data_IF_094702542512
#
_entry.id   IF_094702542512
#
_cell.length_a   1.000
_cell.length_b   1.000
_cell.length_c   1.000
_cell.angle_alpha   90.00
_cell.angle_beta   90.00
_cell.angle_gamma   90.00
#
_symmetry.space_group_name_H-M   'P 1'
#
loop_
_entity.id
_entity.type
_entity.pdbx_description
1 polymer ?
#
# COMPACT_ATOMS: atom_id res chain seq x y z
N UNK A 1 -0.53 21.71 9.51
CA UNK A 1 -0.19 22.35 11.23
C UNK A 1 -0.93 21.28 11.68
N UNK A 2 -0.72 20.50 13.22
CA UNK A 2 -1.48 19.51 13.35
C UNK A 2 -2.29 20.27 14.60
N UNK A 3 -3.66 20.01 14.50
CA UNK A 3 -4.60 20.89 15.39
C UNK A 3 -4.18 20.45 16.32
N UNK A 4 -4.38 21.91 17.38
CA UNK A 4 -3.94 21.43 18.89
C UNK A 4 -4.96 20.53 19.66
N UNK A 5 -4.71 20.11 20.69
CA UNK A 5 -5.60 18.97 20.81
C UNK A 5 -6.76 20.02 21.91
N UNK A 6 -7.75 19.27 21.88
CA UNK A 6 -9.15 19.44 22.55
C UNK A 6 -9.39 18.75 23.33
N UNK A 7 -9.47 18.72 24.43
CA UNK A 7 -9.59 18.18 25.45
C UNK A 7 -11.17 17.30 25.81
N UNK A 8 -11.96 17.76 24.59
CA UNK A 8 -13.21 17.38 24.50
C UNK A 8 -13.70 16.50 23.19
N UNK A 9 -12.79 16.55 22.66
CA UNK A 9 -12.70 15.35 21.28
C UNK A 9 -11.61 14.67 21.74
N UNK A 10 -11.66 13.39 20.91
CA UNK A 10 -11.19 12.10 21.37
C UNK A 10 -9.54 12.46 20.13
N UNK A 11 -8.61 12.02 20.71
CA UNK A 11 -7.31 12.19 20.42
C UNK A 11 -7.54 11.45 18.80
N UNK A 12 -7.73 12.23 17.84
CA UNK A 12 -8.29 11.88 16.82
C UNK A 12 -6.82 12.53 14.76
N UNK A 13 -6.71 11.88 14.82
CA UNK A 13 -6.94 12.92 12.82
C UNK A 13 -7.29 12.14 11.75
N UNK A 14 -7.29 13.23 10.73
CA UNK A 14 -7.47 12.81 9.54
C UNK A 14 -6.99 12.51 8.68
N UNK A 15 -7.45 10.98 8.36
CA UNK A 15 -6.57 9.90 7.46
C UNK A 15 -6.63 10.35 5.94
N UNK A 16 -7.36 11.50 5.43
CA UNK A 16 -7.68 11.76 4.26
C UNK A 16 -6.52 12.46 4.00
N UNK A 17 -6.27 13.65 5.09
CA UNK A 17 -5.49 14.63 5.27
C UNK A 17 -3.98 13.92 5.43
N UNK A 18 -3.70 12.92 6.10
CA UNK A 18 -2.38 12.09 6.16
C UNK A 18 -2.07 11.27 4.93
N UNK A 19 -3.34 10.81 3.92
CA UNK A 19 -2.79 10.46 2.70
C UNK A 19 -2.31 11.18 1.92
N UNK A 20 -2.52 12.44 1.50
CA UNK A 20 -2.21 13.33 0.98
C UNK A 20 -0.85 13.72 1.82
N UNK A 21 -0.40 14.35 2.72
CA UNK A 21 1.05 14.61 3.82
C UNK A 21 1.78 12.90 3.36
N UNK A 22 1.68 11.89 3.47
CA UNK A 22 2.30 10.95 3.32
C UNK A 22 2.71 10.73 1.12
N UNK A 23 1.87 11.05 0.91
CA UNK A 23 2.03 10.86 -0.97
C UNK A 23 2.97 12.04 -1.42
N UNK A 24 3.03 12.83 -0.83
CA UNK A 24 4.42 14.02 -0.90
C UNK A 24 5.49 13.75 -0.08
N UNK A 25 5.73 12.23 0.69
CA UNK A 25 6.95 11.73 1.13
C UNK A 25 7.31 11.02 0.27
N UNK A 26 6.01 9.89 -0.24
CA UNK A 26 6.49 8.59 -0.63
C UNK A 26 6.13 8.57 -1.95
N UNK A 27 5.79 9.58 -2.90
CA UNK A 27 5.44 9.53 -4.08
C UNK A 27 6.18 10.77 -4.99
N UNK A 28 6.26 10.47 -6.45
CA UNK A 28 7.49 11.64 -7.19
C UNK A 28 6.89 11.13 -8.85
N UNK A 29 6.00 12.12 -9.60
CA UNK A 29 5.39 11.26 -10.25
C UNK A 29 4.94 10.26 -10.34
N UNK A 30 4.72 9.28 -11.74
CA UNK A 30 4.51 7.81 -11.78
C UNK A 30 6.00 7.03 -10.37
N UNK A 31 6.77 7.59 -9.61
CA UNK A 31 7.54 6.75 -8.94
C UNK A 31 7.04 6.53 -7.43
N UNK A 32 7.32 5.46 -6.63
CA UNK A 32 6.99 5.35 -5.51
C UNK A 32 8.11 4.79 -4.34
N UNK A 33 8.09 4.96 -3.06
CA UNK A 33 9.05 4.80 -2.33
C UNK A 33 8.71 2.79 -1.98
N UNK A 34 10.13 2.41 -2.11
CA UNK A 34 10.03 1.11 -1.70
C UNK A 34 11.35 0.73 -0.73
N UNK A 35 11.25 0.36 0.65
CA UNK A 35 12.28 -0.35 1.67
C UNK A 35 12.80 -1.18 0.64
N UNK A 36 12.63 -2.22 0.21
CA UNK A 36 12.60 -3.41 -0.26
C UNK A 36 11.83 -3.67 -1.26
N UNK A 37 12.06 -4.36 -2.72
CA UNK A 37 11.80 -4.45 -3.97
C UNK A 37 11.07 -6.05 -3.87
N UNK A 38 11.94 -7.09 -3.51
CA UNK A 38 11.51 -8.11 -3.55
C UNK A 38 11.65 -9.17 -2.10
N UNK A 39 11.10 -9.91 -1.71
CA UNK A 39 11.78 -10.70 -0.38
C UNK A 39 10.14 -11.99 -0.70
N UNK A 40 11.21 -13.31 -0.68
CA UNK A 40 10.18 -14.40 -0.43
C UNK A 40 9.24 -14.00 0.73
N UNK A 41 8.10 -14.64 0.77
CA UNK A 41 7.13 -14.78 2.13
C UNK A 41 6.32 -16.00 1.70
N UNK A 42 5.64 -17.05 2.91
CA UNK A 42 5.28 -18.08 2.99
C UNK A 42 3.74 -18.03 3.13
N UNK A 43 3.49 -16.77 2.79
CA UNK A 43 2.00 -16.81 3.25
C UNK A 43 1.37 -17.03 1.75
N UNK A 44 -0.18 -17.82 1.82
CA UNK A 44 -0.88 -18.05 0.79
C UNK A 44 0.04 -19.01 -0.21
N UNK A 45 0.36 -19.89 0.64
CA UNK A 45 1.27 -20.81 -0.55
C UNK A 45 2.52 -20.52 -1.21
N UNK A 46 3.15 -19.62 -0.93
CA UNK A 46 4.29 -18.86 -1.85
C UNK A 46 3.77 -17.76 -1.99
N UNK A 47 4.75 -16.28 -1.82
CA UNK A 47 4.45 -14.84 -2.25
C UNK A 47 5.82 -14.44 -2.81
N UNK A 48 5.63 -13.05 -3.29
CA UNK A 48 6.98 -12.37 -3.35
C UNK A 48 6.57 -11.24 -3.49
N UNK A 49 6.90 -10.39 -2.31
CA UNK A 49 6.22 -9.11 -2.06
C UNK A 49 7.38 -7.98 -1.89
N UNK A 50 7.19 -6.91 -2.22
CA UNK A 50 8.02 -6.06 -2.39
C UNK A 50 7.75 -5.26 -0.68
N UNK A 51 8.30 -4.63 0.44
CA UNK A 51 7.93 -3.72 1.62
C UNK A 51 7.95 -2.13 1.05
N UNK A 52 6.64 -1.74 0.83
CA UNK A 52 6.74 -0.11 0.49
C UNK A 52 6.76 0.39 1.65
N UNK A 53 6.93 2.03 1.68
CA UNK A 53 6.61 3.02 2.68
C UNK A 53 5.46 4.17 2.36
N UNK A 54 5.01 4.22 3.69
CA UNK A 54 3.93 5.46 3.75
C UNK A 54 2.54 4.96 4.09
N UNK A 55 2.25 5.26 5.21
CA UNK A 55 0.47 4.83 5.40
C UNK A 55 0.53 5.99 5.98
N UNK A 56 -1.31 6.39 5.85
CA UNK A 56 -2.54 7.38 6.12
C UNK A 56 -3.14 7.01 7.50
N UNK A 57 -3.07 5.92 8.23
CA UNK A 57 -2.63 5.43 9.50
C UNK A 57 -1.68 5.12 10.58
N UNK A 58 -2.38 5.27 11.77
CA UNK A 58 -0.95 5.09 12.98
C UNK A 58 -1.27 4.06 14.02
N UNK A 59 -1.93 2.69 13.36
CA UNK A 59 -2.42 1.44 14.22
C UNK A 59 -1.19 1.60 15.11
N UNK A 60 -1.77 1.24 16.73
CA UNK A 60 -0.95 1.13 17.85
C UNK A 60 -0.46 -0.04 17.47
N UNK A 61 -0.71 -1.09 16.89
CA UNK A 61 -0.33 -2.77 17.25
C UNK A 61 0.37 -2.56 15.21
N UNK A 62 0.72 -1.34 14.90
CA UNK A 62 1.32 -1.43 13.59
C UNK A 62 2.96 -2.26 13.57
N UNK A 63 3.00 -3.32 12.96
CA UNK A 63 4.60 -4.04 12.95
C UNK A 63 5.51 -3.53 12.09
N UNK A 64 4.60 -2.85 11.06
CA UNK A 64 6.11 -2.26 10.05
C UNK A 64 6.51 -1.15 10.08
N UNK A 65 7.00 -0.57 11.61
CA UNK A 65 8.19 -0.20 12.01
C UNK A 65 8.70 1.59 11.11
N UNK A 66 9.68 0.96 10.53
CA UNK A 66 10.60 2.63 9.71
C UNK A 66 9.36 2.60 8.44
N UNK A 67 8.95 2.04 7.57
CA UNK A 67 8.26 2.28 6.61
C UNK A 67 6.97 3.20 6.90
N UNK A 68 6.78 2.89 7.75
CA UNK A 68 5.36 4.31 8.13
C UNK A 68 6.06 4.54 9.34
N UNK A 69 7.32 4.82 10.15
CA UNK A 69 7.19 5.65 11.30
C UNK A 69 8.31 7.31 10.71
N UNK A 70 9.04 6.51 10.06
CA UNK A 70 10.04 7.36 9.40
C UNK A 70 9.76 7.40 8.10
N UNK A 71 9.28 7.29 7.18
CA UNK A 71 9.18 7.86 6.07
C UNK A 71 9.99 8.54 5.16
N UNK A 72 10.30 9.84 5.51
CA UNK A 72 11.39 10.64 4.97
C UNK A 72 12.45 9.87 4.38
N UNK A 73 12.87 9.29 5.26
CA UNK A 73 14.60 8.56 5.75
C UNK A 73 14.40 6.95 5.48
N UNK A 74 13.25 6.44 4.76
CA UNK A 74 13.13 5.13 4.78
C UNK A 74 12.98 4.81 2.94
N UNK A 75 13.68 4.11 2.33
CA UNK A 75 13.38 3.62 1.46
C UNK A 75 14.32 4.43 0.08
N UNK A 76 13.73 3.57 -1.02
CA UNK A 76 14.56 4.52 -2.19
C UNK A 76 13.00 4.44 -3.41
N UNK A 77 13.43 5.67 -4.38
CA UNK A 77 11.69 6.22 -5.46
C UNK A 77 12.16 4.73 -6.43
N UNK A 78 11.12 4.13 -7.13
CA UNK A 78 10.94 3.12 -8.61
C UNK A 78 9.89 3.28 -9.33
N UNK A 79 10.15 3.41 -10.24
CA UNK A 79 8.67 3.13 -11.29
C UNK A 79 8.14 2.07 -11.28
N UNK A 80 6.84 2.16 -11.75
CA UNK A 80 6.34 0.51 -11.68
C UNK A 80 6.89 -0.29 -12.19
N UNK A 81 7.77 -0.41 -13.90
CA UNK A 81 8.21 -1.03 -14.15
C UNK A 81 9.47 -1.99 -13.25
N UNK A 82 10.28 -0.94 -12.98
CA UNK A 82 11.55 -1.70 -11.64
C UNK A 82 10.87 -2.38 -10.86
N UNK A 83 9.76 -1.82 -10.24
CA UNK A 83 8.93 -2.74 -8.82
C UNK A 83 8.32 -4.08 -10.17
N UNK A 84 7.75 -3.99 -10.76
CA UNK A 84 7.24 -5.70 -11.28
C UNK A 84 8.66 -6.10 -11.93
N UNK A 85 9.66 -5.55 -12.59
CA UNK A 85 10.80 -6.61 -12.77
C UNK A 85 11.20 -7.32 -11.14
N UNK A 86 11.52 -6.34 -10.58
CA UNK A 86 11.90 -6.78 -9.62
C UNK A 86 11.24 -8.13 -8.62
N UNK A 87 9.98 -7.35 -9.00
CA UNK A 87 9.04 -8.75 -8.01
C UNK A 87 9.19 -10.34 -9.08
N UNK A 88 8.52 -10.45 -10.64
CA UNK A 88 8.56 -10.93 -11.21
C UNK A 88 9.93 -11.69 -11.23
N UNK A 89 10.93 -11.06 -11.48
CA UNK A 89 12.04 -11.87 -10.96
C UNK A 89 12.13 -12.56 -9.60
N UNK A 90 12.28 -12.44 -8.59
CA UNK A 90 11.82 -12.67 -7.03
C UNK A 90 10.45 -13.75 -7.19
N UNK A 91 9.54 -14.06 -7.85
CA UNK A 91 8.81 -14.88 -8.05
C UNK A 91 9.03 -16.20 -8.79
N UNK A 92 9.17 -15.78 -10.10
CA UNK A 92 10.41 -16.67 -10.95
C UNK A 92 11.03 -17.67 -10.51
N UNK A 93 11.92 -17.20 -9.32
CA UNK A 93 12.87 -17.76 -8.95
C UNK A 93 12.58 -18.52 -7.54
N UNK A 94 11.31 -18.46 -7.12
CA UNK A 94 10.83 -19.31 -6.49
C UNK A 94 9.55 -20.09 -6.41
N UNK A 95 9.25 -19.74 -8.08
CA UNK A 95 8.19 -20.74 -8.20
C UNK A 95 6.81 -20.37 -7.78
N UNK A 96 6.96 -18.97 -7.28
CA UNK A 96 5.29 -18.40 -6.73
C UNK A 96 4.42 -17.71 -7.75
N UNK A 97 3.53 -18.10 -7.89
CA UNK A 97 2.24 -16.82 -8.76
C UNK A 97 1.90 -15.55 -8.07
N UNK A 98 1.52 -15.65 -6.66
CA UNK A 98 1.66 -14.62 -6.16
C UNK A 98 2.70 -13.38 -5.96
N UNK A 99 2.48 -11.83 -6.01
CA UNK A 99 3.37 -10.87 -5.49
C UNK A 99 2.32 -9.78 -4.76
N UNK A 100 3.04 -9.09 -4.52
CA UNK A 100 2.24 -8.12 -3.77
C UNK A 100 3.15 -7.16 -3.50
N UNK A 101 3.04 -5.96 -3.10
CA UNK A 101 3.38 -4.57 -2.14
C UNK A 101 2.93 -4.36 -0.94
N UNK A 102 3.52 -4.51 0.19
CA UNK A 102 2.78 -4.69 1.84
C UNK A 102 3.71 -4.21 2.33
N UNK A 103 3.70 -4.03 4.07
CA UNK A 103 3.92 -3.44 5.18
C UNK A 103 3.24 -1.32 4.89
N UNK A 104 2.76 -1.02 4.29
CA UNK A 104 2.21 0.30 4.08
C UNK A 104 0.89 0.19 3.74
N UNK A 105 0.22 1.25 2.96
CA UNK A 105 -0.90 1.43 2.69
C UNK A 105 -0.89 1.52 1.19
N UNK A 106 -0.93 0.32 0.71
CA UNK A 106 -0.99 0.11 -0.82
C UNK A 106 -1.63 1.20 -1.84
N UNK A 107 -2.42 2.16 -1.08
CA UNK A 107 -3.51 2.61 -2.80
C UNK A 107 -2.55 3.91 -2.65
N UNK A 108 -1.76 4.05 -1.99
CA UNK A 108 -1.01 5.53 -1.53
C UNK A 108 -0.16 6.15 -3.05
N UNK A 109 -0.30 6.84 -3.88
CA UNK A 109 0.36 6.61 -5.64
C UNK A 109 -0.37 6.13 -6.43
N UNK A 110 -1.30 6.75 -6.61
CA UNK A 110 -3.19 5.80 -7.24
C UNK A 110 -1.70 5.70 -8.76
N UNK A 111 -1.28 6.95 -9.72
CA UNK A 111 -0.71 6.43 -10.90
C UNK A 111 0.19 5.54 -10.80
N UNK A 112 0.97 5.87 -9.92
CA UNK A 112 1.95 4.22 -9.60
C UNK A 112 1.39 2.89 -9.30
N UNK A 113 -0.04 2.79 -8.99
CA UNK A 113 -0.58 1.59 -9.13
C UNK A 113 -1.09 1.20 -10.36
N UNK A 114 -1.85 2.03 -10.40
CA UNK A 114 -2.71 2.03 -11.81
C UNK A 114 -1.45 0.90 -13.01
N UNK A 115 -0.35 1.63 -13.40
CA UNK A 115 0.47 1.61 -13.65
C UNK A 115 1.43 0.49 -13.80
N UNK A 116 1.63 0.11 -12.48
CA UNK A 116 2.12 -1.36 -11.69
C UNK A 116 1.17 -2.78 -12.43
N UNK A 117 0.18 -2.09 -12.19
CA UNK A 117 -1.27 -3.24 -12.07
C UNK A 117 -1.59 -3.55 -13.62
N UNK A 118 -1.25 -2.47 -14.71
CA UNK A 118 -1.28 -2.87 -16.04
C UNK A 118 -0.39 -4.23 -16.79
N UNK A 119 1.25 -3.95 -15.52
CA UNK A 119 1.98 -4.37 -16.51
C UNK A 119 1.97 -5.61 -15.42
N UNK A 120 0.78 -5.86 -14.30
CA UNK A 120 0.78 -7.60 -13.87
C UNK A 120 -0.30 -8.15 -14.72
N UNK A 121 -0.90 -7.19 -15.52
CA UNK A 121 -2.42 -7.76 -16.22
C UNK A 121 -1.91 -8.60 -17.39
N UNK A 122 -0.42 -7.96 -18.13
CA UNK A 122 -0.03 -8.66 -19.30
C UNK A 122 0.70 -9.72 -18.98
N UNK A 123 1.01 -10.42 -17.32
CA UNK A 123 1.60 -11.33 -16.82
C UNK A 123 1.05 -12.81 -16.40
N UNK A 124 1.68 -13.60 -16.01
CA UNK A 124 0.96 -15.34 -15.21
C UNK A 124 0.87 -14.75 -14.16
N UNK A 125 1.36 -13.60 -13.32
CA UNK A 125 1.14 -13.59 -12.07
C UNK A 125 0.16 -12.69 -11.46
N UNK A 126 -0.37 -13.16 -10.08
CA UNK A 126 -1.45 -12.22 -9.45
C UNK A 126 -1.14 -11.41 -8.45
N UNK A 127 -1.44 -10.25 -8.97
CA UNK A 127 -0.94 -8.78 -7.77
C UNK A 127 -2.01 -9.00 -6.61
N UNK A 128 -1.68 -9.48 -5.11
CA UNK A 128 -1.99 -8.74 -3.62
C UNK A 128 -2.05 -7.82 -3.37
N UNK A 129 -3.46 -6.73 -3.68
CA UNK A 129 -3.20 -5.45 -2.98
C UNK A 129 -3.70 -5.65 -1.70
N UNK A 130 -2.81 -5.22 -0.70
CA UNK A 130 -2.95 -5.18 1.14
C UNK A 130 -3.28 -3.69 0.93
N UNK A 131 -4.60 -3.25 1.33
CA UNK A 131 -4.87 -2.40 1.89
C UNK A 131 -6.17 -1.60 3.10
N UNK A 132 -5.58 -0.84 3.80
CA UNK A 132 -6.72 -0.45 4.92
C UNK A 132 -7.81 0.20 4.08
N UNK A 133 -8.46 0.21 3.05
CA UNK A 133 -9.71 0.64 2.13
C UNK A 133 -9.77 2.22 2.73
N UNK A 134 -9.31 3.10 3.43
CA UNK A 134 -9.78 4.32 3.67
C UNK A 134 -9.59 4.87 2.42
N UNK A 135 -8.70 4.80 1.07
CA UNK A 135 -8.72 5.84 0.17
C UNK A 135 -10.03 5.50 -0.35
N UNK A 136 -10.32 4.30 -0.46
CA UNK A 136 -11.37 3.43 -1.78
C UNK A 136 -12.65 3.72 -1.12
N UNK A 137 -12.88 4.45 -0.02
CA UNK A 137 -14.08 4.38 0.65
C UNK A 137 -14.78 6.11 0.53
N UNK A 138 -13.28 6.84 0.68
CA UNK A 138 -13.39 8.08 0.36
C UNK A 138 -13.70 8.77 -1.02
N UNK A 139 -12.83 7.89 -1.94
CA UNK A 139 -13.11 7.89 -3.73
C UNK A 139 -14.09 6.21 -4.12
N UNK A 140 -15.03 6.22 -4.33
CA UNK A 140 -15.81 5.14 -4.55
C UNK A 140 -15.11 4.59 -6.35
N UNK A 141 -14.83 5.61 -6.77
CA UNK A 141 -14.32 5.28 -8.58
C UNK A 141 -13.22 4.35 -8.53
N UNK A 142 -12.44 4.77 -7.01
CA UNK A 142 -10.61 4.05 -7.30
C UNK A 142 -11.35 2.78 -7.44
N UNK A 143 -12.42 2.25 -6.69
CA UNK A 143 -12.67 0.63 -6.62
C UNK A 143 -13.65 0.25 -7.76
N UNK A 144 -14.25 0.92 -8.39
CA UNK A 144 -14.68 0.49 -9.96
C UNK A 144 -13.58 0.68 -11.06
N UNK A 145 -12.44 1.35 -10.77
CA UNK A 145 -11.38 1.25 -11.78
C UNK A 145 -10.48 0.21 -11.34
N UNK A 146 -10.14 0.18 -10.00
CA UNK A 146 -9.40 -1.70 -10.03
C UNK A 146 -9.98 -2.96 -10.23
N UNK A 147 -11.80 -2.59 -9.97
CA UNK A 147 -12.56 -3.94 -10.74
C UNK A 147 -12.25 -4.53 -11.86
N UNK A 148 -11.62 -3.61 -13.01
CA UNK A 148 -11.29 -3.77 -13.97
C UNK A 148 -10.31 -4.57 -14.45
N UNK A 149 -9.55 -4.96 -13.32
CA UNK A 149 -8.02 -6.06 -13.40
C UNK A 149 -8.50 -7.36 -13.02
N UNK A 150 -7.88 -8.22 -14.06
CA UNK A 150 -8.85 -9.44 -14.09
C UNK A 150 -7.52 -10.38 -13.04
N UNK A 151 -5.96 -9.52 -13.23
CA UNK A 151 -4.84 -10.48 -12.54
C UNK A 151 -4.83 -10.03 -10.72
N UNK A 152 -5.72 -9.17 -10.09
CA UNK A 152 -5.74 -8.54 -8.83
C UNK A 152 -7.01 -9.13 -7.69
N UNK A 153 -5.98 -9.45 -6.71
CA UNK A 153 -6.72 -9.76 -5.61
C UNK A 153 -6.50 -8.52 -4.49
N UNK A 154 -7.96 -8.20 -4.01
CA UNK A 154 -7.66 -7.02 -2.75
C UNK A 154 -8.08 -7.25 -1.90
N UNK A 155 -7.20 -7.43 -0.64
CA UNK A 155 -7.31 -7.36 0.73
C UNK A 155 -7.66 -6.07 1.41
N UNK A 156 -8.58 -6.02 2.11
CA UNK A 156 -8.91 -4.89 2.94
C UNK A 156 -8.86 -5.22 4.38
N UNK A 157 -7.98 -4.68 5.01
CA UNK A 157 -7.96 -4.94 6.64
C UNK A 157 -9.21 -3.98 7.73
N UNK A 158 -9.94 -4.85 8.34
CA UNK A 158 -10.82 -4.24 8.65
C UNK A 158 -10.62 -4.43 10.29
N UNK A 159 -10.08 -3.21 10.73
CA UNK A 159 -9.17 -2.87 12.20
C UNK A 159 -10.37 -2.61 13.57
N UNK A 160 -11.64 -2.38 13.31
CA UNK A 160 -12.41 -2.37 14.34
C UNK A 160 -13.98 -2.63 13.52
N UNK A 161 -14.65 -3.10 14.68
CA UNK A 161 -16.25 -3.82 14.37
C UNK A 161 -17.03 -3.41 14.36
N UNK A 162 -16.97 -1.54 14.82
CA UNK A 162 -18.25 -1.01 15.00
C UNK A 162 -17.48 0.62 14.76
N UNK A 163 -18.51 1.16 14.22
CA UNK A 163 -18.25 3.10 14.26
C UNK A 163 -17.67 3.66 15.35
N UNK A 164 -17.58 3.00 16.80
CA UNK A 164 -17.35 3.26 17.94
C UNK A 164 -15.69 3.42 18.36
N UNK A 165 -15.18 2.55 17.81
CA UNK A 165 -13.90 2.16 17.48
C UNK A 165 -12.92 3.08 16.47
N UNK A 166 -13.88 3.38 15.55
CA UNK A 166 -12.98 4.50 14.89
C UNK A 166 -12.81 5.72 14.97
N UNK A 167 -13.82 6.61 16.41
CA UNK A 167 -13.55 7.66 16.47
C UNK A 167 -12.42 8.37 17.45
#
# INVERSE_FOLDING_TARGET
MATRHNPNKPDGYDPIALTRAAERVVVKGNKRKYARLSRPLRFYGGITSAQEVGCNLRCKFCFSDKPVRRPHSTGSFYTPQQVFDALAKGARKQGHKLISASASEGTLGREHLFELLELVEQSDLIYVLETNGITLGNDPDFAYELARFRNLHVRVSIKGTSPKEYV
#
